data_IF_997514079189
#
_entry.id   IF_997514079189
#
_cell.length_a   1.000
_cell.length_b   1.000
_cell.length_c   1.000
_cell.angle_alpha   90.00
_cell.angle_beta   90.00
_cell.angle_gamma   90.00
#
_symmetry.space_group_name_H-M   'P 1'
#
loop_
_entity.id
_entity.type
_entity.pdbx_description
1 polymer ?
#
# COMPACT_ATOMS: atom_id res chain seq x y z
N UNK A 1 6.89 -1.90 18.35
CA UNK A 1 7.30 -1.32 16.97
C UNK A 1 5.90 -0.66 16.62
N UNK A 2 6.45 0.58 17.03
CA UNK A 2 4.77 1.54 16.70
C UNK A 2 4.74 1.70 15.22
N UNK A 3 3.20 1.82 15.35
CA UNK A 3 2.44 1.90 13.49
C UNK A 3 1.56 2.62 13.29
N UNK A 4 1.61 3.40 12.21
CA UNK A 4 1.28 4.32 11.57
C UNK A 4 0.72 3.83 10.38
N UNK A 5 -0.85 4.42 10.26
CA UNK A 5 -1.82 4.29 8.75
C UNK A 5 -1.75 5.48 8.54
N UNK A 6 -2.01 5.53 7.44
CA UNK A 6 -2.18 6.74 6.52
C UNK A 6 -3.04 5.98 5.06
N UNK A 7 -4.45 6.37 5.10
CA UNK A 7 -5.56 5.37 4.37
C UNK A 7 -6.17 6.67 3.89
N UNK A 8 -5.71 7.25 3.07
CA UNK A 8 -6.92 8.25 2.47
C UNK A 8 -8.60 7.82 2.19
N UNK A 9 -9.40 8.46 2.59
CA UNK A 9 -10.76 7.81 2.82
C UNK A 9 -11.48 7.80 1.36
N UNK A 10 -11.54 6.61 0.59
CA UNK A 10 -11.73 6.25 -0.62
C UNK A 10 -12.83 5.02 -0.58
N UNK A 11 -13.70 4.82 -1.19
CA UNK A 11 -14.60 3.50 -0.75
C UNK A 11 -14.21 2.50 -1.82
N UNK A 12 -13.35 2.52 -2.88
CA UNK A 12 -12.82 1.85 -3.62
C UNK A 12 -11.98 1.50 -3.27
N UNK A 13 -11.17 1.33 -2.29
CA UNK A 13 -9.61 0.73 -1.47
C UNK A 13 -10.69 0.57 -0.11
N UNK A 14 -11.60 0.43 0.23
CA UNK A 14 -12.01 -0.04 1.72
C UNK A 14 -11.60 -1.33 1.83
N UNK A 15 -11.64 -2.47 0.70
CA UNK A 15 -10.59 -3.62 1.11
C UNK A 15 -9.47 -3.81 1.70
N UNK A 16 -8.64 -2.63 1.61
CA UNK A 16 -7.15 -2.49 2.21
C UNK A 16 -7.45 -2.30 3.83
N UNK A 17 -8.89 -1.75 4.32
CA UNK A 17 -9.26 -1.77 5.86
C UNK A 17 -8.63 -2.40 6.62
N UNK A 18 -8.99 -3.97 5.60
CA UNK A 18 -8.83 -5.45 6.43
C UNK A 18 -7.23 -5.47 7.15
N UNK A 19 -6.72 -5.08 6.13
CA UNK A 19 -5.02 -5.09 6.81
C UNK A 19 -4.62 -4.82 8.15
N UNK A 20 -5.72 -3.26 9.02
CA UNK A 20 -5.28 -3.06 9.61
C UNK A 20 -6.53 -2.66 10.42
N UNK A 21 -7.93 -3.54 10.41
CA UNK A 21 -8.96 -3.69 10.97
C UNK A 21 -8.84 -4.71 12.65
N UNK A 22 -9.13 -3.91 13.82
CA UNK A 22 -8.87 -4.32 14.35
C UNK A 22 -7.48 -4.23 15.37
N UNK A 23 -6.33 -3.87 15.35
CA UNK A 23 -5.05 -3.60 15.28
C UNK A 23 -5.33 -2.36 16.15
N UNK A 24 -4.00 -2.73 17.60
CA UNK A 24 -3.78 -1.32 18.13
C UNK A 24 -2.98 -0.57 17.60
N UNK A 25 -3.17 0.24 15.73
CA UNK A 25 -2.31 1.18 15.17
C UNK A 25 -2.69 2.54 15.02
N UNK A 26 -2.03 3.31 15.27
CA UNK A 26 -2.32 4.34 15.19
C UNK A 26 -2.58 5.04 13.68
N UNK A 27 -4.15 5.59 13.01
CA UNK A 27 -4.27 5.80 12.43
C UNK A 27 -4.69 7.20 12.29
N UNK A 28 -3.97 7.90 11.27
CA UNK A 28 -4.13 9.29 10.64
C UNK A 28 -5.18 9.92 10.61
N UNK A 29 -5.73 10.59 11.10
CA UNK A 29 -6.73 10.88 10.93
C UNK A 29 -6.83 12.24 9.57
N UNK A 30 -8.15 12.59 8.96
CA UNK A 30 -8.05 13.72 7.84
C UNK A 30 -7.42 14.74 8.31
N UNK A 31 -7.61 15.58 9.09
CA UNK A 31 -7.22 16.78 9.63
C UNK A 31 -6.08 16.79 10.11
N UNK A 32 -4.81 15.46 9.99
CA UNK A 32 -3.88 15.16 10.25
C UNK A 32 -3.08 15.24 8.81
N UNK A 33 -3.34 14.34 7.95
CA UNK A 33 -3.32 14.21 6.77
C UNK A 33 -3.08 15.90 5.62
N UNK A 34 -4.53 16.38 6.23
CA UNK A 34 -4.12 18.02 5.16
C UNK A 34 -3.17 18.64 6.09
N UNK A 35 -2.65 18.28 6.80
CA UNK A 35 -1.90 19.39 7.75
C UNK A 35 -0.27 18.51 7.68
N UNK A 36 0.61 18.74 6.38
CA UNK A 36 2.18 18.28 6.05
C UNK A 36 2.83 18.29 7.72
N UNK A 37 2.75 19.50 8.60
CA UNK A 37 3.67 19.36 9.31
C UNK A 37 3.17 18.13 10.26
N UNK A 38 1.52 18.13 10.73
CA UNK A 38 1.28 17.36 11.71
C UNK A 38 1.60 15.76 11.10
N UNK A 39 1.39 15.61 10.13
CA UNK A 39 2.04 14.46 9.62
C UNK A 39 3.39 13.28 9.46
N UNK A 40 3.82 14.76 9.45
CA UNK A 40 5.62 14.49 9.60
C UNK A 40 5.99 14.16 10.87
N UNK A 41 5.30 14.93 11.95
CA UNK A 41 5.97 14.45 13.34
C UNK A 41 5.54 13.48 13.36
N UNK A 42 4.15 12.65 13.18
CA UNK A 42 3.28 11.54 13.61
C UNK A 42 4.18 10.54 12.60
N UNK A 43 4.71 10.89 11.62
CA UNK A 43 5.50 9.58 10.63
C UNK A 43 6.78 9.50 11.53
N UNK A 44 7.44 10.67 12.29
CA UNK A 44 8.61 10.58 12.94
C UNK A 44 8.70 9.82 14.67
N UNK A 45 7.59 9.38 15.07
CA UNK A 45 7.33 9.04 16.01
C UNK A 45 6.83 7.77 16.05
N UNK A 46 6.74 7.21 14.48
CA UNK A 46 6.15 5.75 14.49
C UNK A 46 7.56 4.97 13.86
N UNK A 47 7.71 3.77 14.07
CA UNK A 47 8.55 3.00 13.69
C UNK A 47 8.17 2.36 12.20
N UNK A 48 6.72 1.89 12.17
CA UNK A 48 6.40 1.34 10.54
C UNK A 48 5.96 2.61 11.05
N UNK A 49 5.43 2.75 8.88
CA UNK A 49 4.41 3.26 8.09
C UNK A 49 3.53 2.70 7.14
N UNK A 50 2.38 2.42 7.42
CA UNK A 50 1.45 1.46 6.52
C UNK A 50 0.77 2.55 5.75
N UNK A 51 1.27 2.98 4.15
CA UNK A 51 0.22 3.71 3.45
C UNK A 51 -0.21 3.05 2.08
N UNK A 52 -1.64 3.19 2.54
CA UNK A 52 -2.90 2.38 1.61
C UNK A 52 -3.41 3.37 0.65
N UNK A 53 -4.05 3.11 -0.38
CA UNK A 53 -5.34 3.96 -1.54
C UNK A 53 -4.36 3.71 -2.64
N UNK A 54 -5.28 4.69 -3.30
CA UNK A 54 -5.09 5.41 -4.72
C UNK A 54 -3.26 6.12 -4.86
N UNK A 55 -3.36 5.90 -5.32
CA UNK A 55 -1.71 6.66 -5.89
C UNK A 55 -0.86 6.69 -7.31
N UNK A 56 0.23 7.06 -7.61
CA UNK A 56 0.70 7.24 -9.00
C UNK A 56 2.33 7.21 -8.02
N UNK A 57 3.57 7.13 -9.72
CA UNK A 57 4.73 7.46 -8.77
C UNK A 57 5.20 9.09 -8.33
N UNK A 58 4.46 9.81 -8.20
CA UNK A 58 4.62 11.11 -7.32
C UNK A 58 4.19 10.22 -6.04
N UNK A 59 3.22 9.69 -5.46
CA UNK A 59 2.84 9.95 -4.11
C UNK A 59 1.20 9.29 -4.31
N UNK A 60 0.86 9.24 -2.53
CA UNK A 60 -0.20 8.69 -2.56
C UNK A 60 -1.48 10.08 -2.35
N UNK A 61 -2.49 9.56 -2.94
CA UNK A 61 -3.44 10.90 -3.55
C UNK A 61 -4.41 10.81 -2.18
N UNK A 62 -4.91 12.25 -2.65
CA UNK A 62 -6.13 12.27 -1.11
C UNK A 62 -6.79 11.72 -0.61
N UNK A 63 -7.06 11.18 -1.81
CA UNK A 63 -8.66 10.11 -1.91
C UNK A 63 -9.80 11.54 -2.27
N UNK A 64 -10.80 11.11 -2.93
CA UNK A 64 -12.15 11.82 -3.06
C UNK A 64 -12.40 12.98 -2.24
N UNK A 65 -12.24 12.62 -0.85
CA UNK A 65 -12.78 13.53 0.16
C UNK A 65 -11.86 14.36 1.21
N UNK A 66 -10.83 14.42 0.59
CA UNK A 66 -9.57 15.53 0.60
C UNK A 66 -8.99 16.61 -0.70
N UNK A 67 -9.51 18.04 -0.54
CA UNK A 67 -8.58 18.74 -1.12
C UNK A 67 -7.82 19.01 -1.06
N UNK A 68 -6.67 17.94 -2.04
CA UNK A 68 -5.17 18.24 -1.65
C UNK A 68 -5.25 17.07 -2.89
N UNK A 69 -3.81 16.90 -4.05
CA UNK A 69 -3.42 16.23 -4.82
C UNK A 69 -3.08 14.87 -4.05
N UNK A 70 -2.03 15.03 -3.19
CA UNK A 70 -0.91 14.40 -2.41
C UNK A 70 -1.59 14.44 -0.53
N UNK A 71 -1.87 12.90 -0.23
CA UNK A 71 -1.21 13.09 1.03
C UNK A 71 -0.18 12.92 1.81
N UNK A 72 1.20 12.30 0.84
CA UNK A 72 2.42 11.99 0.48
C UNK A 72 2.68 12.39 -0.94
N UNK A 73 4.14 13.04 -1.01
CA UNK A 73 4.82 13.09 -2.01
C UNK A 73 6.50 13.50 -1.57
N UNK A 74 7.19 13.73 -2.36
CA UNK A 74 8.54 14.32 -2.08
C UNK A 74 8.69 14.60 -1.37
N UNK A 75 7.97 15.64 -0.46
CA UNK A 75 8.52 16.40 0.65
C UNK A 75 8.39 15.56 2.14
N UNK A 76 7.95 14.11 2.25
CA UNK A 76 8.37 13.35 3.25
C UNK A 76 9.50 12.10 3.33
N UNK A 77 10.16 12.57 1.95
CA UNK A 77 11.25 11.53 1.76
C UNK A 77 12.13 11.14 3.05
N UNK A 78 12.24 12.70 3.55
CA UNK A 78 13.24 12.70 4.81
C UNK A 78 12.89 11.77 6.38
N UNK A 79 11.57 12.16 6.28
CA UNK A 79 10.61 11.57 7.35
C UNK A 79 10.45 10.23 7.77
N UNK A 80 10.35 9.76 6.00
CA UNK A 80 10.38 8.16 5.23
C UNK A 80 11.38 7.08 5.92
N UNK A 81 12.52 8.34 5.61
CA UNK A 81 14.06 7.50 5.66
C UNK A 81 14.21 6.30 7.15
N UNK A 82 15.08 5.64 6.84
CA UNK A 82 15.09 4.57 8.10
C UNK A 82 13.63 4.04 8.29
N UNK A 83 12.91 4.11 7.80
CA UNK A 83 11.34 3.19 8.50
C UNK A 83 11.08 2.07 8.28
N UNK A 84 10.39 1.32 8.60
CA UNK A 84 9.83 0.31 7.98
C UNK A 84 8.53 0.49 7.37
N UNK A 85 8.60 0.30 5.71
CA UNK A 85 7.82 1.27 4.96
C UNK A 85 6.31 0.02 4.42
N UNK A 86 5.26 -0.19 4.43
CA UNK A 86 4.45 -0.55 3.57
C UNK A 86 3.50 0.21 2.71
N UNK A 87 3.87 0.59 1.48
CA UNK A 87 3.00 1.17 0.29
C UNK A 87 2.10 0.47 -0.51
N UNK A 88 0.90 0.40 -0.18
CA UNK A 88 0.42 -0.37 -1.26
C UNK A 88 -0.53 0.89 -2.40
N UNK A 89 -0.53 1.15 -3.23
CA UNK A 89 -0.90 2.15 -4.14
C UNK A 89 -0.44 1.92 -5.34
N UNK A 90 -1.13 2.23 -6.84
CA UNK A 90 -0.02 2.03 -7.55
C UNK A 90 1.02 3.12 -8.49
N UNK A 91 1.27 2.19 -9.04
CA UNK A 91 3.12 2.80 -8.99
C UNK A 91 4.23 3.40 -7.61
N UNK A 92 3.87 2.80 -6.74
CA UNK A 92 4.33 2.97 -5.07
C UNK A 92 6.04 2.51 -5.48
N UNK A 93 6.59 1.73 -6.68
CA UNK A 93 7.49 1.60 -6.77
C UNK A 93 8.50 2.86 -7.35
N UNK A 94 7.86 3.28 -8.28
CA UNK A 94 8.20 5.09 -8.88
C UNK A 94 7.99 5.93 -7.82
N UNK A 95 8.11 6.07 -6.61
CA UNK A 95 7.56 6.90 -5.57
C UNK A 95 8.90 6.46 -4.77
N UNK A 96 9.37 5.47 -4.41
CA UNK A 96 10.28 4.71 -3.55
C UNK A 96 11.43 4.91 -4.37
N UNK A 97 11.78 4.70 -5.48
CA UNK A 97 13.22 4.26 -6.28
C UNK A 97 13.15 5.40 -7.22
N UNK A 98 12.49 6.48 -7.66
CA UNK A 98 12.34 7.81 -8.19
C UNK A 98 13.11 8.96 -7.18
N UNK A 99 12.43 9.35 -5.92
CA UNK A 99 13.05 9.57 -4.84
C UNK A 99 14.03 9.17 -4.33
N UNK A 100 14.48 8.06 -4.32
CA UNK A 100 15.38 7.58 -3.93
C UNK A 100 15.29 7.37 -1.98
N UNK A 101 14.26 7.08 -2.03
CA UNK A 101 13.37 7.00 -0.12
C UNK A 101 14.37 5.62 0.11
N UNK A 102 15.02 6.23 1.34
CA UNK A 102 15.92 4.76 1.78
C UNK A 102 15.48 4.59 3.68
N UNK A 103 14.30 3.54 3.22
CA UNK A 103 13.61 2.74 4.44
C UNK A 103 14.69 1.78 4.85
N UNK A 104 14.62 1.26 6.05
CA UNK A 104 15.16 0.57 6.78
C UNK A 104 14.79 -1.52 5.68
N UNK A 105 13.04 -1.53 5.63
CA UNK A 105 12.65 -2.02 4.58
C UNK A 105 11.52 -1.90 4.19
N UNK A 106 11.09 -2.45 3.03
CA UNK A 106 9.91 -1.49 2.02
C UNK A 106 9.21 -3.02 1.31
N UNK A 107 7.74 -3.35 2.00
CA UNK A 107 6.89 -3.53 0.91
C UNK A 107 6.32 -2.68 0.11
N UNK A 108 6.60 -3.15 -1.38
CA UNK A 108 5.88 -1.65 -2.25
C UNK A 108 5.15 -2.59 -3.09
N UNK A 109 4.13 -1.48 -4.02
CA UNK A 109 3.37 -2.08 -5.28
C UNK A 109 4.25 -1.70 -6.19
N UNK A 110 3.82 -2.55 -7.77
CA UNK A 110 4.28 -1.64 -8.91
C UNK A 110 2.16 -1.50 -9.27
N UNK A 111 2.06 -1.12 -10.37
CA UNK A 111 0.54 -1.35 -10.50
C UNK A 111 0.07 -2.48 -10.25
N UNK A 112 -0.69 -2.21 -9.49
CA UNK A 112 -2.20 -3.23 -8.80
C UNK A 112 -3.23 -2.68 -9.25
N UNK A 113 -4.03 -3.80 -10.51
CA UNK A 113 -5.39 -3.76 -10.49
C UNK A 113 -6.03 -4.33 -9.56
N UNK A 114 -7.18 -2.69 -9.00
CA UNK A 114 -8.23 -3.52 -8.06
C UNK A 114 -9.24 -2.31 -8.51
N UNK A 115 -9.50 -1.89 -9.40
CA UNK A 115 -10.74 -1.61 -10.17
C UNK A 115 -11.28 -1.68 -11.69
N UNK A 116 -12.04 -1.88 -12.22
CA UNK A 116 -12.58 -2.18 -13.55
C UNK A 116 -11.84 -1.08 -14.47
N UNK A 117 -11.73 0.01 -14.17
CA UNK A 117 -11.05 1.26 -15.16
C UNK A 117 -9.59 0.70 -15.19
N UNK A 118 -9.03 0.27 -14.15
CA UNK A 118 -7.55 -0.46 -13.84
C UNK A 118 -7.46 -1.36 -15.47
N UNK A 119 -8.23 -2.53 -14.86
CA UNK A 119 -7.97 -3.83 -15.78
C UNK A 119 -8.67 -3.34 -17.34
N UNK A 120 -9.51 -2.28 -17.79
CA UNK A 120 -9.49 -1.86 -19.02
C UNK A 120 -8.27 -1.29 -19.59
N UNK A 121 -7.87 -0.23 -18.54
CA UNK A 121 -6.17 0.18 -19.31
C UNK A 121 -5.30 -0.73 -19.72
N UNK A 122 -5.30 -1.67 -18.83
CA UNK A 122 -4.54 -3.09 -19.30
C UNK A 122 -4.86 -4.35 -20.09
N UNK A 123 -5.74 -3.63 -20.61
CA UNK A 123 -6.24 -4.88 -21.61
C UNK A 123 -6.71 -6.06 -21.48
N UNK A 124 -7.40 -5.46 -19.79
CA UNK A 124 -7.62 -7.11 -19.38
C UNK A 124 -9.22 -7.16 -19.11
N UNK A 125 -10.39 -7.24 -20.04
CA UNK A 125 -11.68 -6.35 -20.44
C UNK A 125 -12.70 -7.84 -20.28
N UNK A 126 -11.70 -9.19 -20.07
CA UNK A 126 -12.39 -10.35 -20.15
C UNK A 126 -12.88 -10.89 -18.16
N UNK A 127 -12.58 -9.76 -17.35
CA UNK A 127 -12.53 -10.34 -15.92
C UNK A 127 -13.87 -9.56 -15.24
N UNK A 128 -14.54 -10.44 -14.71
CA UNK A 128 -15.72 -10.05 -13.79
C UNK A 128 -15.05 -9.25 -12.51
N UNK A 129 -16.14 -8.10 -12.59
CA UNK A 129 -15.99 -7.64 -11.49
C UNK A 129 -15.62 -8.29 -10.31
N UNK A 130 -16.69 -9.18 -9.99
CA UNK A 130 -16.38 -10.06 -8.66
C UNK A 130 -14.80 -10.86 -8.91
N UNK A 131 -14.48 -10.69 -10.17
CA UNK A 131 -12.62 -11.37 -10.15
C UNK A 131 -11.49 -10.85 -9.31
N UNK A 132 -12.24 -9.02 -9.62
CA UNK A 132 -11.39 -7.92 -8.69
C UNK A 132 -11.67 -7.96 -7.82
N UNK A 133 -13.08 -7.91 -6.91
CA UNK A 133 -13.28 -8.10 -5.93
C UNK A 133 -12.70 -9.47 -5.06
N UNK A 134 -12.75 -9.88 -5.52
CA UNK A 134 -12.30 -11.67 -5.10
C UNK A 134 -10.71 -11.02 -4.52
N UNK A 135 -10.18 -11.15 -5.92
CA UNK A 135 -8.51 -10.60 -5.89
C UNK A 135 -8.20 -9.95 -4.86
N UNK A 136 -8.92 -8.53 -4.73
CA UNK A 136 -8.96 -7.28 -3.57
C UNK A 136 -8.87 -8.11 -2.14
N UNK A 137 -9.85 -9.01 -2.10
CA UNK A 137 -10.62 -9.50 -0.61
C UNK A 137 -8.96 -10.34 -0.59
N UNK A 138 -9.07 -11.21 -1.24
CA UNK A 138 -7.87 -12.10 -1.04
C UNK A 138 -6.78 -11.90 -0.64
N UNK A 139 -5.95 -10.51 -1.71
CA UNK A 139 -5.10 -10.01 -1.43
C UNK A 139 -4.60 -9.15 0.40
N UNK A 140 -5.87 -8.67 0.80
CA UNK A 140 -5.84 -8.06 1.93
C UNK A 140 -5.75 -8.54 3.14
N UNK A 141 -6.50 -10.01 3.03
CA UNK A 141 -6.55 -10.71 4.03
C UNK A 141 -4.96 -11.91 4.32
N UNK A 142 -4.20 -12.47 2.96
CA UNK A 142 -3.17 -12.74 3.21
C UNK A 142 -2.21 -11.83 3.27
N UNK A 143 -2.38 -10.49 2.81
CA UNK A 143 -1.11 -9.74 3.13
C UNK A 143 -1.07 -9.45 4.80
N UNK A 144 -2.36 -9.79 5.14
CA UNK A 144 -2.34 -9.21 6.74
C UNK A 144 -1.94 -10.25 7.59
N UNK A 145 -2.00 -11.32 7.05
CA UNK A 145 -1.19 -12.43 7.74
C UNK A 145 -0.16 -12.69 7.69
N UNK A 146 0.72 -12.52 6.37
CA UNK A 146 2.11 -12.44 6.36
C UNK A 146 2.74 -11.47 6.41
N UNK A 147 2.34 -9.93 6.50
CA UNK A 147 3.08 -8.69 7.13
C UNK A 147 2.87 -7.90 8.36
N UNK A 148 1.49 -8.37 8.47
CA UNK A 148 0.94 -7.55 9.88
C UNK A 148 0.75 -8.96 11.24
N UNK A 149 0.72 -9.81 11.03
CA UNK A 149 0.07 -10.66 11.97
C UNK A 149 1.34 -11.61 12.25
N UNK A 150 2.42 -11.51 11.70
CA UNK A 150 3.32 -12.66 11.27
C UNK A 150 4.38 -11.42 11.61
N UNK A 151 5.60 -12.14 12.54
CA UNK A 151 6.40 -11.57 12.64
C UNK A 151 7.77 -12.06 11.75
N UNK A 152 8.27 -13.10 10.83
CA UNK A 152 8.54 -13.16 9.65
C UNK A 152 7.54 -13.19 8.61
N UNK A 153 7.51 -12.05 8.21
CA UNK A 153 7.27 -11.75 6.71
C UNK A 153 7.70 -12.36 5.30
N UNK A 154 6.50 -13.29 4.67
CA UNK A 154 7.21 -13.73 3.44
C UNK A 154 6.35 -13.73 2.45
N UNK A 155 7.32 -13.25 1.37
CA UNK A 155 6.66 -12.72 0.04
C UNK A 155 6.26 -13.69 -0.58
N UNK A 156 7.07 -14.85 -0.46
CA UNK A 156 6.78 -16.31 -1.06
C UNK A 156 5.22 -17.13 -0.66
N UNK A 157 5.24 -17.10 0.47
CA UNK A 157 3.73 -17.50 1.42
C UNK A 157 2.62 -16.20 0.63
N UNK A 158 2.81 -15.31 0.24
CA UNK A 158 1.96 -13.77 0.28
C UNK A 158 1.42 -14.16 -1.46
N UNK A 159 2.92 -14.05 -2.17
CA UNK A 159 1.96 -14.87 -3.64
C UNK A 159 1.19 -16.37 -3.35
N UNK A 160 2.12 -16.68 -3.11
CA UNK A 160 1.73 -18.49 -3.04
C UNK A 160 0.17 -18.84 -2.58
N UNK A 161 -0.06 -18.20 -1.46
CA UNK A 161 -1.35 -18.24 -0.91
C UNK A 161 -2.82 -16.81 -1.47
N UNK A 162 -2.02 -16.10 -2.00
CA UNK A 162 -2.90 -14.89 -2.83
C UNK A 162 -3.63 -15.74 -4.04
N UNK A 163 -2.32 -16.54 -4.96
CA UNK A 163 -2.59 -16.79 -6.46
C UNK A 163 -3.09 -18.46 -6.23
N UNK A 164 -3.78 -19.08 -5.07
CA UNK A 164 -3.68 -20.40 -4.66
C UNK A 164 -5.04 -20.83 -5.45
N UNK A 165 -5.03 -21.95 -6.17
CA UNK A 165 -6.19 -22.81 -6.74
C UNK A 165 -7.19 -21.82 -7.77
N UNK A 166 -6.65 -20.66 -7.76
CA UNK A 166 -6.76 -19.82 -8.89
C UNK A 166 -6.46 -19.75 -10.41
N UNK A 167 -7.43 -19.46 -11.42
CA UNK A 167 -6.92 -18.98 -12.96
C UNK A 167 -7.17 -17.54 -13.05
N UNK A 168 -6.34 -16.86 -12.60
CA UNK A 168 -6.94 -15.83 -12.80
C UNK A 168 -5.72 -14.47 -13.25
N UNK A 169 -5.94 -14.12 -14.14
CA UNK A 169 -4.81 -12.83 -14.81
C UNK A 169 -4.32 -11.60 -14.20
N UNK A 170 -5.52 -11.06 -13.13
CA UNK A 170 -5.60 -10.39 -12.44
C UNK A 170 -4.92 -10.49 -11.13
N UNK A 171 -4.57 -11.80 -10.72
CA UNK A 171 -4.30 -12.10 -9.73
C UNK A 171 -2.31 -11.99 -10.00
N UNK A 172 -2.42 -12.89 -11.15
CA UNK A 172 -0.71 -13.61 -11.50
C UNK A 172 -0.28 -11.68 -11.80
N UNK A 173 -0.97 -10.90 -12.59
CA UNK A 173 -0.37 -9.72 -13.19
C UNK A 173 0.27 -8.96 -12.19
N UNK A 174 -0.95 -8.41 -10.68
CA UNK A 174 -0.70 -8.16 -9.49
C UNK A 174 0.66 -8.69 -8.69
N UNK A 175 0.50 -9.87 -8.76
CA UNK A 175 1.68 -11.06 -7.82
C UNK A 175 3.24 -10.53 -8.62
N UNK A 176 3.13 -10.24 -9.86
CA UNK A 176 4.68 -10.10 -10.43
C UNK A 176 5.03 -8.71 -9.98
N UNK A 177 3.81 -8.05 -9.53
CA UNK A 177 4.31 -6.12 -9.40
C UNK A 177 4.35 -6.13 -7.50
N UNK A 178 4.05 -7.40 -7.10
CA UNK A 178 5.00 -6.78 -5.44
C UNK A 178 6.28 -7.20 -4.93
N UNK A 179 6.39 -5.81 -4.17
CA UNK A 179 8.42 -6.28 -3.87
C UNK A 179 8.26 -5.77 -2.34
N UNK A 180 10.03 -6.99 -2.20
CA UNK A 180 9.52 -7.03 -0.56
C UNK A 180 11.25 -6.55 -0.74
N UNK A 181 11.70 -5.75 0.17
CA UNK A 181 13.58 -5.12 0.09
C UNK A 181 13.32 -4.78 1.17
N UNK A 182 14.85 -5.65 1.80
CA UNK A 182 15.31 -5.05 3.07
C UNK A 182 16.83 -4.15 2.94
N UNK A 183 16.84 -3.19 2.79
CA UNK A 183 17.75 -2.03 2.30
C UNK A 183 18.61 -1.99 3.23
N UNK A 184 20.07 -2.53 3.50
CA UNK A 184 21.11 -1.95 4.54
C UNK A 184 21.24 -0.50 4.58
N UNK A 185 21.77 -0.05 5.72
CA UNK A 185 21.89 1.41 6.26
C UNK A 185 23.22 1.48 5.84
N UNK A 186 23.40 2.50 4.65
CA UNK A 186 24.59 2.72 4.04
C UNK A 186 25.05 3.31 5.39
#
# INVERSE_FOLDING_TARGET
MNTLVIHPEDTTTDFLKKIYEGKNFTIAKPEEMLNETVLKELIKKHDRIVMLGHGNGNGLLGGPNLDIDFVINESFVNVLNGKDLICIWCYATEFINGYKVNPKRVFYTGMFISEELEADFWEKYYEDEKEIEESNYTFSREFRKEYIDSDNRSMENLIKNYCKGVNSDIRYFNSERLFDKVLSPV
#
